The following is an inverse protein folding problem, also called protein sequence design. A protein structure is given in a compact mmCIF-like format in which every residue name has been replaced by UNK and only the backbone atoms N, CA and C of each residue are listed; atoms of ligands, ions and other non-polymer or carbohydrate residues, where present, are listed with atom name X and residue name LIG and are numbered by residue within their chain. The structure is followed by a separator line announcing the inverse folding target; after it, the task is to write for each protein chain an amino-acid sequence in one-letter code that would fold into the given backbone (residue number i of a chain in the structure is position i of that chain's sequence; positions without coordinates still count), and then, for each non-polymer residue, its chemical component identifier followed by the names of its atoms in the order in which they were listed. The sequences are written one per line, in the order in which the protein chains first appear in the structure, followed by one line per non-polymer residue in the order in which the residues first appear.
data_IF_692233672102
#
_entry.id   IF_692233672102
#
_cell.length_a   1.000
_cell.length_b   1.000
_cell.length_c   1.000
_cell.angle_alpha   90.00
_cell.angle_beta   90.00
_cell.angle_gamma   90.00
#
_symmetry.space_group_name_H-M   'P 1'
#
loop_
_entity.id
_entity.type
_entity.pdbx_description
1 polymer ?
#
# COMPACT_ATOMS: atom_id res chain seq x y z
N UNK A 1 -15.98 61.99 -13.33
CA UNK A 1 -16.66 60.65 -14.16
C UNK A 1 -15.33 59.35 -14.15
N UNK A 2 -13.92 59.65 -12.95
CA UNK A 2 -12.67 59.09 -13.37
C UNK A 2 -12.62 57.51 -12.44
N UNK A 3 -13.85 58.08 -10.66
CA UNK A 3 -13.60 58.00 -9.50
C UNK A 3 -14.34 56.07 -9.49
N UNK A 4 -14.90 56.24 -10.54
CA UNK A 4 -16.22 55.07 -10.05
C UNK A 4 -15.14 53.84 -11.27
N UNK A 5 -14.39 54.47 -11.91
CA UNK A 5 -13.48 53.19 -12.53
C UNK A 5 -12.77 52.15 -11.41
N UNK A 6 -11.62 52.61 -11.36
CA UNK A 6 -10.99 52.29 -10.08
C UNK A 6 -11.42 51.71 -9.21
N UNK A 7 -12.75 51.92 -8.43
CA UNK A 7 -13.54 51.25 -7.84
C UNK A 7 -14.23 49.78 -8.06
N UNK A 8 -14.65 49.51 -9.13
CA UNK A 8 -14.90 48.28 -9.50
C UNK A 8 -13.70 47.64 -10.17
N UNK A 9 -12.27 48.15 -10.30
CA UNK A 9 -11.24 47.21 -11.03
C UNK A 9 -10.79 46.80 -9.37
N UNK A 10 -10.98 47.72 -8.17
CA UNK A 10 -10.51 46.78 -6.95
C UNK A 10 -11.32 45.62 -6.62
N UNK A 11 -12.83 46.28 -6.76
CA UNK A 11 -14.03 45.17 -6.54
C UNK A 11 -13.73 43.78 -7.21
N UNK A 12 -13.23 43.79 -8.14
CA UNK A 12 -13.41 42.70 -9.39
C UNK A 12 -11.73 41.53 -8.83
N UNK A 13 -10.56 42.78 -8.44
CA UNK A 13 -9.67 41.88 -7.99
C UNK A 13 -9.73 41.21 -6.94
N UNK A 14 -10.34 42.03 -5.80
CA UNK A 14 -10.85 41.83 -4.28
C UNK A 14 -11.35 40.34 -4.54
N UNK A 15 -12.73 40.56 -5.39
CA UNK A 15 -13.36 38.54 -5.77
C UNK A 15 -13.00 38.12 -6.24
N UNK A 16 -11.66 37.75 -7.04
CA UNK A 16 -10.85 37.11 -7.76
C UNK A 16 -9.80 36.47 -6.31
N UNK A 17 -9.39 36.83 -5.93
CA UNK A 17 -8.82 36.62 -4.41
C UNK A 17 -9.53 35.78 -3.87
N UNK A 18 -10.66 35.89 -3.22
CA UNK A 18 -11.67 35.47 -2.49
C UNK A 18 -11.98 34.23 -2.52
N UNK A 19 -12.44 34.19 -4.08
CA UNK A 19 -12.46 32.76 -4.82
C UNK A 19 -11.14 31.65 -4.96
N UNK A 20 -10.22 31.94 -5.19
CA UNK A 20 -9.09 31.44 -4.69
C UNK A 20 -9.28 30.91 -3.18
N UNK A 21 -9.13 31.55 -2.01
CA UNK A 21 -9.27 31.27 -0.61
C UNK A 21 -10.48 30.60 -1.24
N UNK A 22 -11.61 30.23 -1.03
CA UNK A 22 -12.44 29.47 -0.95
C UNK A 22 -12.89 27.73 -1.49
N UNK A 23 -11.61 27.73 -2.52
CA UNK A 23 -11.03 26.26 -2.82
C UNK A 23 -10.53 25.68 -1.95
N UNK A 24 -9.63 26.45 -0.65
CA UNK A 24 -8.93 26.03 0.01
C UNK A 24 -9.48 25.56 1.87
N UNK A 25 -10.71 25.53 1.51
CA UNK A 25 -11.54 25.80 2.83
C UNK A 25 -12.46 24.30 3.26
N UNK A 26 -12.65 23.34 2.38
CA UNK A 26 -13.25 22.26 2.62
C UNK A 26 -12.04 21.15 3.49
N UNK A 27 -12.85 20.51 4.34
CA UNK A 27 -12.21 19.08 4.79
C UNK A 27 -12.03 17.98 3.95
N UNK A 28 -10.96 18.01 3.48
CA UNK A 28 -10.42 17.15 2.80
C UNK A 28 -10.83 15.74 3.29
N UNK A 29 -11.92 14.31 2.79
CA UNK A 29 -11.74 13.07 3.24
C UNK A 29 -10.64 12.35 2.99
N UNK A 30 -9.96 12.29 3.50
CA UNK A 30 -8.60 11.02 3.03
C UNK A 30 -8.84 10.15 3.63
N UNK A 31 -9.30 10.13 4.96
CA UNK A 31 -9.61 8.31 5.49
C UNK A 31 -10.12 7.20 5.15
N UNK A 32 -9.12 6.17 4.61
CA UNK A 32 -9.54 5.51 4.09
C UNK A 32 -9.42 4.91 2.48
N UNK A 33 -8.79 6.38 2.39
CA UNK A 33 -8.55 6.13 0.39
C UNK A 33 -6.73 6.06 0.25
N UNK A 34 -6.31 5.77 -1.15
CA UNK A 34 -5.02 5.56 -1.29
C UNK A 34 -4.95 6.55 -2.41
N UNK A 35 -3.71 7.27 -2.23
CA UNK A 35 -3.71 8.00 -3.79
C UNK A 35 -2.00 7.82 -4.06
N UNK A 36 -2.12 8.40 -5.70
CA UNK A 36 -0.85 8.39 -6.45
C UNK A 36 -0.55 9.74 -6.34
N UNK A 37 0.61 10.00 -5.67
CA UNK A 37 1.48 11.38 -5.97
C UNK A 37 2.61 11.37 -7.15
N UNK A 38 1.65 12.43 -8.40
CA UNK A 38 2.52 12.83 -9.13
C UNK A 38 3.17 13.75 -9.45
N UNK A 39 4.67 13.89 -9.22
CA UNK A 39 5.35 15.41 -9.35
C UNK A 39 4.62 15.68 -11.14
N UNK A 40 4.29 17.25 -10.96
CA UNK A 40 4.21 17.47 -12.74
C UNK A 40 5.42 18.10 -12.91
N UNK A 41 6.59 18.03 -12.23
CA UNK A 41 8.04 18.43 -12.38
C UNK A 41 8.71 17.45 -11.83
N UNK A 42 9.40 16.20 -12.89
CA UNK A 42 10.24 15.65 -11.82
C UNK A 42 10.07 14.44 -12.15
N UNK A 43 10.70 13.06 -12.19
CA UNK A 43 10.46 11.33 -12.21
C UNK A 43 10.12 11.16 -10.67
N UNK A 44 9.10 9.66 -10.58
CA UNK A 44 9.23 9.62 -9.34
C UNK A 44 7.36 9.55 -9.45
N UNK A 45 7.30 8.55 -8.97
CA UNK A 45 5.39 8.50 -8.12
C UNK A 45 5.52 7.59 -6.64
N UNK A 46 4.56 8.40 -6.12
CA UNK A 46 4.89 7.53 -4.62
C UNK A 46 3.09 7.63 -4.40
N UNK A 47 2.99 6.52 -3.71
CA UNK A 47 1.84 5.58 -3.99
C UNK A 47 1.77 5.81 -1.69
N UNK A 48 0.59 6.83 -1.70
CA UNK A 48 0.21 7.05 -0.37
C UNK A 48 -0.73 6.09 0.28
N UNK A 49 -1.16 5.97 1.38
CA UNK A 49 -2.60 5.73 2.04
C UNK A 49 -2.80 6.00 2.97
N UNK A 50 -3.70 6.42 3.18
CA UNK A 50 -4.31 7.33 4.40
C UNK A 50 -5.26 6.00 5.23
N UNK A 51 -4.75 5.65 6.55
CA UNK A 51 -5.70 4.41 7.08
C UNK A 51 -6.94 4.65 8.23
N UNK A 52 -6.27 5.59 9.16
CA UNK A 52 -7.38 5.97 10.15
C UNK A 52 -6.58 7.87 10.44
N UNK A 53 -6.12 8.88 9.70
CA UNK A 53 -5.08 9.75 10.11
C UNK A 53 -3.33 9.10 10.12
N UNK A 54 -2.97 8.12 10.16
CA UNK A 54 -1.97 7.98 10.10
C UNK A 54 -2.05 7.30 8.42
N UNK A 55 -1.12 7.83 7.57
CA UNK A 55 -0.52 7.29 6.09
C UNK A 55 1.12 6.30 6.35
N UNK A 56 0.66 5.19 5.07
CA UNK A 56 1.78 4.33 5.14
C UNK A 56 2.33 4.99 3.42
N UNK A 57 3.80 4.77 3.60
CA UNK A 57 4.54 5.03 2.13
C UNK A 57 4.27 3.47 1.25
N UNK A 58 3.85 3.66 0.73
CA UNK A 58 4.13 1.96 0.08
C UNK A 58 4.62 2.12 -1.19
N UNK A 59 6.03 2.30 -0.94
CA UNK A 59 7.26 2.29 -1.76
C UNK A 59 7.62 0.41 -1.91
N UNK A 60 8.12 -0.13 -2.76
CA UNK A 60 8.15 -1.53 -3.25
C UNK A 60 9.66 -1.14 -2.32
N UNK A 61 10.63 -0.06 -2.53
CA UNK A 61 12.19 0.12 -2.67
C UNK A 61 12.52 0.63 -1.37
N UNK A 62 11.28 1.84 -0.84
CA UNK A 62 12.23 2.63 -0.12
C UNK A 62 12.01 2.50 1.52
N UNK A 63 12.58 2.83 2.44
CA UNK A 63 12.44 3.06 3.49
C UNK A 63 11.41 3.81 3.81
N UNK A 64 10.27 4.18 5.17
CA UNK A 64 9.61 4.42 5.42
C UNK A 64 9.90 5.77 5.33
N UNK A 65 9.42 7.08 5.09
CA UNK A 65 10.04 8.61 5.03
C UNK A 65 9.22 8.56 6.39
N UNK A 66 9.15 9.19 7.06
CA UNK A 66 8.24 10.02 8.35
C UNK A 66 7.17 10.79 7.54
N UNK A 67 5.85 11.31 7.57
CA UNK A 67 5.51 11.93 7.32
C UNK A 67 3.99 12.27 8.16
N UNK A 68 3.34 13.06 8.32
CA UNK A 68 1.98 13.62 8.86
C UNK A 68 1.49 13.87 8.14
N UNK A 69 -0.32 13.92 8.40
CA UNK A 69 -1.51 15.25 7.95
C UNK A 69 -1.51 15.80 9.18
N UNK A 70 -1.51 16.82 8.79
CA UNK A 70 -1.83 18.25 10.07
C UNK A 70 -3.25 18.82 9.27
N UNK A 71 -4.15 19.06 10.22
CA UNK A 71 -5.14 20.00 10.25
C UNK A 71 -5.16 21.11 10.78
N UNK A 72 -4.95 22.23 9.46
CA UNK A 72 -4.86 23.59 10.62
C UNK A 72 -5.58 24.21 10.22
N UNK A 73 -6.83 24.51 10.70
CA UNK A 73 -8.18 25.35 10.54
C UNK A 73 -9.10 24.98 9.46
N UNK A 74 -9.06 25.28 8.68
CA UNK A 74 -9.72 24.25 7.19
C UNK A 74 -8.85 23.97 6.49
N UNK A 75 -7.43 23.90 6.47
CA UNK A 75 -6.29 23.53 5.68
C UNK A 75 -5.92 21.95 5.79
N UNK A 76 -5.76 20.87 5.00
CA UNK A 76 -5.29 19.44 4.92
C UNK A 76 -3.59 20.19 5.11
N UNK A 77 -2.59 19.54 5.24
CA UNK A 77 -1.64 19.79 5.22
C UNK A 77 -1.03 18.30 4.95
N UNK A 78 -0.19 17.84 4.09
CA UNK A 78 0.41 16.69 4.19
C UNK A 78 2.06 16.86 4.26
N UNK A 79 2.42 16.62 5.68
CA UNK A 79 4.32 16.50 5.59
C UNK A 79 4.62 15.46 5.22
N UNK A 80 5.55 15.84 4.70
CA UNK A 80 6.33 14.52 3.97
C UNK A 80 7.89 14.61 3.99
N UNK A 81 8.56 13.96 4.81
CA UNK A 81 10.43 14.21 5.11
C UNK A 81 10.01 15.90 5.38
N UNK A 82 10.65 16.49 4.58
CA UNK A 82 11.09 17.99 4.65
C UNK A 82 10.12 18.93 3.81
N UNK A 83 8.96 18.26 3.33
CA UNK A 83 8.17 19.01 2.24
C UNK A 83 6.83 19.26 3.04
N UNK A 84 6.80 20.59 2.94
CA UNK A 84 5.48 20.61 3.39
C UNK A 84 4.34 21.11 2.33
N UNK A 85 3.13 20.21 2.79
CA UNK A 85 2.15 20.08 1.23
C UNK A 85 0.88 20.51 1.09
N UNK A 86 -0.14 21.83 1.19
CA UNK A 86 -1.24 21.93 1.17
C UNK A 86 -1.71 21.36 0.43
N UNK A 87 -2.60 20.68 1.14
CA UNK A 87 -3.92 19.52 -0.05
C UNK A 87 -4.71 20.94 -0.60
N UNK A 88 -5.95 20.76 -1.88
CA UNK A 88 -6.86 21.02 -2.01
C UNK A 88 -7.76 20.10 -2.78
N UNK A 89 -8.89 19.84 -2.87
CA UNK A 89 -9.76 18.95 -3.39
C UNK A 89 -9.53 19.73 -5.09
N UNK A 90 -9.42 19.13 -6.21
CA UNK A 90 -9.99 19.59 -7.37
C UNK A 90 -11.38 18.80 -7.74
N UNK A 91 -11.77 17.82 -7.72
CA UNK A 91 -12.92 17.51 -7.43
C UNK A 91 -12.95 15.89 -6.53
N UNK A 92 -13.89 15.34 -6.76
CA UNK A 92 -14.12 13.79 -5.64
C UNK A 92 -13.19 12.64 -5.95
N UNK A 93 -12.25 12.47 -6.80
CA UNK A 93 -10.99 11.94 -6.82
C UNK A 93 -9.40 12.51 -7.33
N UNK A 94 -9.44 13.70 -7.23
CA UNK A 94 -8.21 14.07 -7.51
C UNK A 94 -8.18 15.20 -6.76
N UNK A 95 -6.99 15.03 -5.86
CA UNK A 95 -6.72 16.49 -4.82
C UNK A 95 -5.40 17.14 -5.66
N UNK A 96 -4.92 18.54 -5.27
CA UNK A 96 -3.46 18.83 -5.71
C UNK A 96 -2.97 19.46 -4.53
N UNK A 97 -1.89 18.70 -4.40
CA UNK A 97 -0.88 19.64 -3.37
C UNK A 97 0.49 20.67 -4.40
N UNK A 98 0.79 21.68 -3.44
CA UNK A 98 1.81 22.55 -3.58
C UNK A 98 2.78 21.97 -2.94
N UNK A 99 3.92 21.31 -3.02
CA UNK A 99 4.93 21.45 -2.25
C UNK A 99 5.77 23.00 -2.09
N UNK A 100 5.90 23.03 -0.87
CA UNK A 100 6.44 24.58 -0.38
C UNK A 100 7.87 23.64 0.12
N UNK A 101 9.16 24.41 -0.72
CA UNK A 101 10.24 23.76 -0.55
C UNK A 101 11.38 24.40 -1.24
N UNK A 102 12.78 23.57 -2.04
CA UNK A 102 13.33 23.81 -2.17
C UNK A 102 13.14 24.91 -4.13
N UNK A 103 12.17 24.14 -4.13
CA UNK A 103 11.15 24.32 -5.35
C UNK A 103 9.84 23.86 -5.33
N UNK A 104 9.24 25.07 -5.82
CA UNK A 104 7.59 24.75 -5.39
C UNK A 104 6.94 24.01 -7.02
N UNK A 105 7.00 22.42 -6.64
CA UNK A 105 6.10 22.04 -7.21
C UNK A 105 4.85 21.12 -6.96
N UNK A 106 3.82 21.67 -7.83
CA UNK A 106 2.22 21.41 -8.06
C UNK A 106 2.54 19.57 -8.08
N UNK A 107 2.03 18.88 -7.36
CA UNK A 107 2.18 17.50 -6.72
C UNK A 107 0.18 17.10 -7.34
N UNK A 108 -0.05 16.42 -7.95
CA UNK A 108 -1.44 15.44 -8.45
C UNK A 108 -1.64 14.38 -7.82
N UNK A 109 -2.49 14.05 -6.54
CA UNK A 109 -2.60 13.03 -5.95
C UNK A 109 -4.01 12.76 -6.63
N UNK A 110 -4.24 11.40 -7.02
CA UNK A 110 -5.02 10.68 -8.11
C UNK A 110 -5.00 9.85 -7.21
N UNK A 111 -6.80 9.23 -6.59
CA UNK A 111 -7.14 8.48 -5.82
C UNK A 111 -7.17 6.99 -6.59
N UNK A 112 -6.70 5.97 -5.62
CA UNK A 112 -6.37 5.23 -6.33
C UNK A 112 -7.58 3.53 -6.03
N UNK A 113 -8.15 2.98 -6.35
CA UNK A 113 -9.39 2.45 -6.00
C UNK A 113 -8.57 0.87 -5.78
N UNK A 114 -9.05 -0.03 -4.85
CA UNK A 114 -9.08 -1.41 -4.75
C UNK A 114 -9.04 -2.07 -5.92
N UNK A 115 -8.27 -2.86 -6.39
CA UNK A 115 -7.35 -3.26 -7.85
C UNK A 115 -8.45 -4.69 -7.49
N UNK A 116 -9.00 -5.13 -6.39
CA UNK A 116 -9.34 -6.50 -6.54
C UNK A 116 -10.72 -6.34 -5.73
N UNK A 117 -11.26 -7.82 -5.23
CA UNK A 117 -12.12 -7.88 -4.17
C UNK A 117 -11.83 -8.53 -2.77
N UNK A 118 -11.58 -8.32 -1.92
CA UNK A 118 -11.06 -9.00 -0.81
C UNK A 118 -11.61 -10.46 -0.95
N UNK A 119 -12.61 -10.88 -0.74
CA UNK A 119 -13.53 -12.54 -0.78
C UNK A 119 -12.68 -12.92 -2.06
N UNK A 120 -12.17 -12.51 -3.39
CA UNK A 120 -11.33 -13.26 -4.20
C UNK A 120 -9.39 -13.71 -3.74
N UNK A 121 -9.43 -12.85 -2.44
CA UNK A 121 -7.62 -12.92 -1.99
C UNK A 121 -7.87 -14.12 -0.68
N UNK A 122 -9.38 -13.59 0.02
CA UNK A 122 -9.26 -14.45 0.99
C UNK A 122 -9.34 -16.17 0.99
N UNK A 123 -9.11 -17.07 2.01
CA UNK A 123 -9.04 -18.43 1.92
C UNK A 123 -7.85 -19.04 2.13
N UNK A 124 -7.88 -20.62 1.73
CA UNK A 124 -6.57 -21.45 1.26
C UNK A 124 -6.38 -21.44 -0.01
N UNK A 125 -4.99 -21.63 0.09
CA UNK A 125 -4.25 -21.42 -1.31
C UNK A 125 -2.97 -22.47 -1.03
N UNK A 126 -2.35 -23.31 -2.43
CA UNK A 126 -0.83 -23.60 -2.19
C UNK A 126 -0.22 -23.00 -3.79
N UNK A 127 0.87 -23.24 -3.35
CA UNK A 127 1.92 -22.67 -5.22
C UNK A 127 1.61 -23.78 -5.46
N UNK A 128 1.45 -23.32 -7.31
CA UNK A 128 1.23 -24.24 -7.92
C UNK A 128 2.05 -25.01 -8.35
N UNK A 129 3.19 -25.20 -7.27
CA UNK A 129 4.34 -26.06 -8.22
C UNK A 129 3.96 -27.49 -7.07
N UNK A 130 3.11 -27.18 -5.99
CA UNK A 130 2.58 -28.11 -5.37
C UNK A 130 1.04 -28.56 -5.43
N UNK A 131 0.29 -27.71 -6.16
CA UNK A 131 -0.60 -28.06 -6.70
C UNK A 131 -0.99 -29.79 -7.06
N UNK A 132 -2.00 -30.31 -6.62
CA UNK A 132 -2.48 -31.90 -7.07
C UNK A 132 -0.88 -32.73 -6.53
N UNK A 133 -0.21 -32.80 -5.97
CA UNK A 133 0.51 -33.52 -4.99
C UNK A 133 0.28 -34.32 -4.12
N UNK A 134 -0.81 -33.83 -3.26
CA UNK A 134 -1.86 -34.42 -2.64
C UNK A 134 -2.68 -36.07 -3.39
N UNK A 135 -2.63 -35.94 -4.91
CA UNK A 135 -2.91 -37.15 -5.32
C UNK A 135 -1.89 -38.01 -6.09
N UNK A 136 -0.22 -37.42 -5.58
CA UNK A 136 1.14 -38.58 -6.00
C UNK A 136 1.38 -38.87 -4.69
N UNK A 137 1.83 -40.14 -5.24
CA UNK A 137 2.68 -41.15 -4.11
C UNK A 137 4.31 -40.69 -3.68
N UNK A 138 4.30 -39.29 -3.73
CA UNK A 138 5.48 -38.69 -3.18
C UNK A 138 5.41 -38.13 -1.69
N UNK A 139 6.25 -38.93 -1.11
CA UNK A 139 5.94 -38.70 0.81
C UNK A 139 6.30 -37.34 1.06
N UNK A 140 6.11 -36.90 1.88
CA UNK A 140 6.01 -36.07 2.91
C UNK A 140 7.73 -35.94 2.97
N UNK A 141 8.18 -34.85 3.15
CA UNK A 141 9.82 -34.39 3.16
C UNK A 141 9.56 -34.54 4.90
N UNK A 142 10.81 -35.08 5.67
CA UNK A 142 10.81 -34.96 7.02
C UNK A 142 10.66 -34.00 8.14
N UNK A 143 9.73 -33.66 8.63
CA UNK A 143 9.64 -32.90 9.28
C UNK A 143 10.91 -31.96 9.97
N UNK A 144 11.34 -30.67 10.01
CA UNK A 144 12.67 -30.25 10.40
C UNK A 144 12.49 -30.52 11.95
N UNK A 145 11.10 -30.52 12.48
CA UNK A 145 11.07 -30.67 14.20
C UNK A 145 10.50 -32.03 13.88
N UNK A 146 11.14 -33.09 14.60
CA UNK A 146 10.01 -34.75 14.85
C UNK A 146 9.59 -34.58 15.42
N UNK A 147 8.92 -33.45 16.21
CA UNK A 147 7.35 -33.51 17.63
C UNK A 147 6.47 -32.70 16.40
N UNK A 148 6.58 -32.51 15.43
CA UNK A 148 5.53 -31.74 14.25
C UNK A 148 5.35 -32.55 13.63
N UNK A 149 3.57 -32.89 13.22
CA UNK A 149 3.13 -33.78 12.31
C UNK A 149 3.66 -32.90 10.85
N UNK A 150 4.06 -33.68 9.99
CA UNK A 150 4.27 -32.92 8.75
C UNK A 150 2.85 -32.39 8.02
N UNK A 151 2.90 -31.48 7.94
CA UNK A 151 1.82 -30.66 6.69
C UNK A 151 1.90 -30.80 5.42
N UNK A 152 0.85 -31.89 4.49
CA UNK A 152 1.59 -32.19 3.02
C UNK A 152 0.31 -32.37 2.27
N UNK A 153 0.31 -31.50 1.16
CA UNK A 153 1.12 -30.53 0.57
C UNK A 153 0.77 -29.13 1.41
N UNK A 154 2.08 -28.62 1.13
CA UNK A 154 2.11 -27.24 1.94
C UNK A 154 1.05 -26.08 1.19
N UNK A 155 0.18 -25.14 2.18
CA UNK A 155 -0.81 -24.28 1.84
C UNK A 155 -0.49 -23.14 2.52
N UNK A 156 -1.24 -21.98 2.57
CA UNK A 156 -1.00 -21.05 3.06
C UNK A 156 -2.78 -20.61 3.25
N UNK A 157 -3.53 -19.72 4.78
CA UNK A 157 -4.67 -19.63 5.01
C UNK A 157 -4.82 -17.94 5.16
N UNK A 158 -5.19 -17.48 4.26
CA UNK A 158 -5.20 -16.02 3.94
C UNK A 158 -6.63 -15.39 5.14
N UNK A 159 -6.55 -14.70 5.85
CA UNK A 159 -8.07 -14.41 6.55
C UNK A 159 -7.87 -12.69 6.21
N UNK A 160 -8.81 -12.00 6.89
CA UNK A 160 -8.69 -10.23 7.34
C UNK A 160 -7.68 -9.61 7.45
N UNK A 161 -6.97 -10.37 8.39
CA UNK A 161 -5.39 -9.79 9.28
C UNK A 161 -4.86 -10.52 9.46
N UNK A 162 -4.86 -11.88 9.00
CA UNK A 162 -3.90 -12.94 9.09
C UNK A 162 -3.51 -14.09 7.93
N UNK A 163 -2.04 -14.17 8.15
CA UNK A 163 -1.48 -15.14 7.41
C UNK A 163 -1.02 -16.39 7.90
N UNK A 164 -1.47 -17.32 7.65
CA UNK A 164 -0.95 -18.75 8.00
C UNK A 164 -0.44 -19.72 7.29
N UNK A 165 0.93 -19.96 7.49
CA UNK A 165 1.70 -20.97 6.21
C UNK A 165 1.59 -22.41 6.87
N UNK A 166 1.41 -23.48 5.89
CA UNK A 166 1.24 -24.31 6.99
C UNK A 166 1.98 -25.58 5.59
N UNK A 167 3.64 -25.49 6.24
CA UNK A 167 4.64 -26.34 5.71
C UNK A 167 5.47 -26.60 6.61
N UNK A 168 5.68 -28.21 6.57
CA UNK A 168 6.30 -29.12 7.65
C UNK A 168 6.46 -28.71 9.07
N UNK A 169 5.51 -27.65 9.43
CA UNK A 169 5.31 -26.97 10.63
C UNK A 169 4.10 -25.84 10.22
N UNK A 170 3.48 -25.03 11.69
CA UNK A 170 2.77 -23.86 11.68
C UNK A 170 3.20 -22.72 11.99
N UNK A 171 3.69 -21.60 11.21
CA UNK A 171 3.58 -19.94 11.15
C UNK A 171 2.36 -19.18 10.93
N UNK A 172 2.46 -18.28 11.37
CA UNK A 172 1.41 -17.20 11.64
C UNK A 172 2.38 -16.10 11.45
N UNK A 173 1.70 -15.00 10.65
CA UNK A 173 1.63 -13.33 11.47
C UNK A 173 0.40 -12.35 10.96
N UNK A 174 0.46 -11.42 11.86
CA UNK A 174 -0.76 -10.33 11.25
C UNK A 174 -0.55 -9.50 10.24
N UNK A 175 -1.75 -9.57 9.14
CA UNK A 175 -1.09 -8.88 7.72
C UNK A 175 -2.21 -7.59 8.02
N UNK A 176 -1.27 -6.38 7.09
CA UNK A 176 -2.04 -5.43 6.69
C UNK A 176 -2.40 -5.45 5.32
N UNK A 177 -3.65 -5.81 5.14
CA UNK A 177 -3.88 -5.38 3.37
C UNK A 177 -3.75 -3.37 3.06
N UNK A 178 -3.01 -3.18 2.03
CA UNK A 178 -3.33 -1.90 1.93
C UNK A 178 -4.76 -1.56 0.79
N UNK A 179 -5.00 -0.48 1.20
CA UNK A 179 -6.51 0.32 0.88
C UNK A 179 -6.41 -0.48 -0.72
N UNK A 180 -5.70 -0.13 -1.25
CA UNK A 180 -5.56 -0.80 -2.61
C UNK A 180 -5.76 -1.94 -3.04
N UNK A 181 -5.77 -3.27 -2.27
CA UNK A 181 -5.62 -4.19 -2.45
C UNK A 181 -4.35 -4.46 -3.13
N UNK A 182 -3.66 -4.07 -3.29
CA UNK A 182 -2.33 -4.25 -3.85
C UNK A 182 -0.69 -5.03 -3.19
N UNK A 183 -0.98 -4.75 -2.11
CA UNK A 183 0.12 -5.03 -1.24
C UNK A 183 -1.06 -5.62 0.22
N UNK A 184 0.03 -6.91 0.65
CA UNK A 184 0.05 -7.45 1.67
C UNK A 184 1.49 -7.54 2.65
N UNK A 185 1.52 -6.38 3.91
CA UNK A 185 2.37 -6.09 4.73
C UNK A 185 2.14 -7.15 5.63
N UNK A 186 3.16 -7.87 6.33
CA UNK A 186 3.35 -9.14 7.20
C UNK A 186 3.96 -8.15 8.95
N UNK A 187 3.44 -8.08 9.83
CA UNK A 187 4.12 -7.09 10.60
C UNK A 187 4.98 -7.46 11.28
N UNK A 188 4.89 -8.69 11.50
CA UNK A 188 6.34 -9.71 11.61
C UNK A 188 6.56 -11.19 10.46
N UNK A 189 7.84 -11.23 10.46
CA UNK A 189 8.27 -12.02 8.63
C UNK A 189 7.50 -12.99 9.14
N UNK A 190 6.83 -14.15 8.04
CA UNK A 190 6.68 -15.27 8.34
C UNK A 190 7.45 -15.82 7.50
N UNK A 191 7.75 -16.99 8.27
CA UNK A 191 8.62 -18.13 8.02
C UNK A 191 8.16 -19.41 7.42
N UNK A 192 9.03 -19.83 6.72
CA UNK A 192 8.55 -21.33 5.49
C UNK A 192 9.45 -21.87 5.24
N UNK A 193 9.46 -22.78 5.34
CA UNK A 193 10.95 -23.97 5.09
C UNK A 193 11.49 -23.89 3.85
N UNK A 194 10.74 -24.07 3.02
CA UNK A 194 11.03 -23.45 1.55
C UNK A 194 11.66 -22.24 1.03
N UNK A 195 11.06 -21.22 1.92
CA UNK A 195 12.04 -19.63 1.32
C UNK A 195 12.15 -19.38 2.22
N UNK A 196 11.83 -19.40 3.36
CA UNK A 196 12.80 -18.11 4.49
C UNK A 196 11.42 -17.35 5.38
N UNK A 197 12.11 -16.83 5.84
CA UNK A 197 11.43 -15.15 6.64
C UNK A 197 10.46 -14.41 5.54
N UNK A 198 9.46 -14.34 4.99
CA UNK A 198 8.62 -13.41 4.40
C UNK A 198 8.14 -12.46 5.03
N UNK A 199 8.23 -10.97 3.79
CA UNK A 199 8.31 -9.82 4.45
C UNK A 199 6.89 -9.21 4.12
N UNK A 200 6.45 -9.37 2.99
CA UNK A 200 5.48 -8.06 1.85
C UNK A 200 5.79 -9.17 0.35
N UNK A 201 4.15 -8.91 0.24
CA UNK A 201 3.75 -9.65 -0.89
C UNK A 201 3.28 -8.43 -1.97
N UNK A 202 3.16 -8.44 -3.04
CA UNK A 202 2.66 -7.59 -3.74
C UNK A 202 1.96 -8.71 -4.82
N UNK A 203 0.38 -8.34 -4.91
CA UNK A 203 -0.33 -9.11 -5.65
C UNK A 203 -0.62 -8.90 -7.25
N UNK A 204 -0.04 -9.47 -7.92
CA UNK A 204 -0.01 -9.18 -9.53
C UNK A 204 -1.37 -9.07 -10.53
N UNK A 205 -1.49 -10.28 -9.80
CA UNK A 205 -2.74 -10.98 -10.54
C UNK A 205 -3.64 -11.66 -9.66
N UNK A 206 -5.04 -11.50 -9.51
CA UNK A 206 -6.00 -12.11 -8.25
C UNK A 206 -7.27 -12.75 -9.66
N UNK A 207 -7.67 -13.38 -9.45
CA UNK A 207 -8.85 -14.33 -10.11
C UNK A 207 -9.79 -15.66 -8.78
N UNK A 208 -10.43 -16.18 -9.35
CA UNK A 208 -11.38 -17.05 -8.49
C UNK A 208 -10.50 -18.20 -8.36
N UNK A 209 -9.94 -18.62 -9.03
CA UNK A 209 -8.97 -19.90 -8.71
C UNK A 209 -7.07 -19.59 -8.32
N UNK A 210 -6.85 -18.49 -8.87
CA UNK A 210 -5.66 -18.21 -8.77
C UNK A 210 -4.97 -16.59 -8.30
N UNK A 211 -3.84 -16.86 -7.46
CA UNK A 211 -2.93 -15.22 -7.13
C UNK A 211 -2.02 -15.72 -7.56
N UNK A 212 -1.32 -14.63 -8.68
CA UNK A 212 0.41 -14.38 -8.71
C UNK A 212 1.00 -13.28 -7.86
N UNK A 213 1.78 -13.78 -7.04
CA UNK A 213 2.29 -12.68 -5.89
C UNK A 213 3.84 -12.52 -6.39
N UNK A 214 4.35 -11.23 -6.19
CA UNK A 214 5.95 -11.13 -6.02
C UNK A 214 6.26 -11.20 -4.78
N UNK A 215 6.84 -11.91 -3.95
CA UNK A 215 7.47 -11.97 -2.79
C UNK A 215 8.57 -11.09 -2.41
N UNK A 216 8.69 -10.91 -1.08
CA UNK A 216 9.95 -10.75 -0.90
C UNK A 216 10.47 -10.88 0.11
N UNK A 217 11.50 -11.69 0.73
CA UNK A 217 11.56 -12.43 1.32
C UNK A 217 13.37 -12.39 1.87
N UNK A 218 13.56 -13.15 2.88
CA UNK A 218 15.37 -13.11 3.68
C UNK A 218 15.51 -14.63 4.13
N UNK A 219 16.79 -15.05 3.93
CA UNK A 219 16.61 -16.85 4.44
C UNK A 219 17.17 -16.68 6.04
N UNK A 220 18.26 -15.27 6.18
CA UNK A 220 18.14 -15.14 7.31
C UNK A 220 17.37 -14.25 8.13
N UNK A 221 17.46 -15.10 9.77
CA UNK A 221 16.37 -14.47 10.70
C UNK A 221 16.77 -13.13 11.48
N UNK A 222 18.25 -12.52 11.19
CA UNK A 222 18.71 -11.49 12.02
C UNK A 222 19.08 -10.20 10.76
N UNK A 223 18.33 -8.97 11.02
CA UNK A 223 18.79 -7.60 10.29
C UNK A 223 20.23 -7.14 10.38
N UNK A 224 21.49 -6.86 9.50
CA UNK A 224 21.53 -5.64 9.41
C UNK A 224 21.60 -5.14 8.02
N UNK A 225 22.18 -6.03 6.83
CA UNK A 225 22.46 -5.90 5.49
C UNK A 225 22.61 -6.66 4.43
N UNK A 226 21.95 -6.35 3.36
CA UNK A 226 21.62 -6.92 1.89
C UNK A 226 21.80 -8.60 1.62
N UNK A 227 20.48 -9.07 1.72
CA UNK A 227 19.59 -8.79 0.21
C UNK A 227 18.35 -9.34 0.69
N UNK A 228 17.15 -8.35 0.83
CA UNK A 228 15.83 -9.08 0.82
C UNK A 228 16.33 -9.47 -1.12
N UNK A 229 15.42 -10.77 -1.33
CA UNK A 229 15.38 -11.71 -2.31
C UNK A 229 13.64 -11.43 -2.61
N UNK A 230 13.59 -11.63 -3.57
CA UNK A 230 12.35 -11.44 -4.43
C UNK A 230 12.12 -12.59 -5.57
N UNK A 231 10.80 -12.93 -5.37
CA UNK A 231 10.86 -13.66 -6.57
C UNK A 231 8.82 -13.62 -7.02
N UNK A 232 8.96 -14.24 -7.91
CA UNK A 232 6.95 -14.38 -8.67
C UNK A 232 6.59 -16.17 -8.42
N UNK A 233 5.61 -15.88 -7.89
CA UNK A 233 5.28 -16.99 -7.91
C UNK A 233 3.76 -17.33 -8.32
N UNK A 234 2.70 -18.21 -8.14
CA UNK A 234 1.74 -18.58 -8.17
C UNK A 234 0.75 -19.27 -7.43
N UNK A 235 -0.23 -18.48 -6.58
CA UNK A 235 -0.86 -19.38 -5.49
C UNK A 235 -2.23 -20.26 -6.01
N UNK A 236 -2.79 -21.58 -5.93
CA UNK A 236 -3.88 -21.98 -6.62
C UNK A 236 -4.65 -22.11 -5.52
N UNK A 237 -5.84 -21.71 -5.49
CA UNK A 237 -7.01 -22.16 -4.72
C UNK A 237 -7.49 -23.33 -4.31
N UNK A 238 -7.27 -23.64 -3.19
CA UNK A 238 -7.43 -25.10 -2.63
C UNK A 238 -8.88 -25.09 -2.45
N UNK A 239 -9.55 -26.55 -2.97
CA UNK A 239 -11.18 -27.00 -2.68
C UNK A 239 -11.49 -27.15 -1.11
#
# INVERSE_FOLDING_TARGET
MKRFSLLTILLVLSCKSNMEKEKLTEKINLKGRTFVLNPEKGKGTLTVQFMDSTCNILDWNQYNRPWRLINFEKANILMLAHMTIPLYEENDSTIIGLSIGERDTKLRLEEKLPKWKLDKILGKWTEERWAGVENSNIPPPPARFPEHDTIWPPYYEISKNKLTSYCLGIDSTTIQLDNSLSYMIMKESLYTEFVGYQKKWKLLKVTDTAITIERRYSKDFISFSHSDSTETFRLIKKR
#
